data_IF_804873942126
#
_entry.id   IF_804873942126
#
_cell.length_a   1.000
_cell.length_b   1.000
_cell.length_c   1.000
_cell.angle_alpha   90.00
_cell.angle_beta   90.00
_cell.angle_gamma   90.00
#
_symmetry.space_group_name_H-M   'P 1'
#
loop_
_entity.id
_entity.type
_entity.pdbx_description
1 polymer ?
#
# COMPACT_ATOMS: atom_id res chain seq x y z
N UNK A 1 -5.73 -22.41 -33.97
CA UNK A 1 -5.19 -23.44 -33.18
C UNK A 1 -3.46 -23.79 -32.97
N UNK A 2 -2.60 -23.44 -33.79
CA UNK A 2 -1.13 -23.80 -33.13
C UNK A 2 -0.60 -22.56 -32.68
N UNK A 3 -0.78 -21.51 -32.98
CA UNK A 3 -0.62 -20.36 -31.93
C UNK A 3 -1.05 -20.70 -30.48
N UNK A 4 -2.26 -21.21 -30.00
CA UNK A 4 -2.67 -21.37 -28.70
C UNK A 4 -2.16 -22.43 -28.36
N UNK A 5 -1.42 -23.52 -28.71
CA UNK A 5 -0.65 -24.81 -28.87
C UNK A 5 0.72 -24.30 -28.54
N UNK A 6 1.25 -23.13 -29.09
CA UNK A 6 2.97 -22.70 -28.87
C UNK A 6 2.27 -21.91 -27.49
N UNK A 7 1.86 -21.35 -27.13
CA UNK A 7 1.18 -20.51 -25.61
C UNK A 7 1.35 -21.13 -24.67
N UNK A 8 0.57 -22.47 -25.41
CA UNK A 8 0.20 -23.41 -24.17
C UNK A 8 1.31 -23.98 -23.72
N UNK A 9 2.41 -24.01 -24.25
CA UNK A 9 3.44 -25.33 -24.15
C UNK A 9 4.34 -24.50 -23.20
N UNK A 10 4.79 -23.05 -23.85
CA UNK A 10 5.24 -21.85 -23.38
C UNK A 10 4.95 -21.38 -21.71
N UNK A 11 3.48 -21.00 -21.52
CA UNK A 11 3.11 -21.04 -20.26
C UNK A 11 3.36 -22.49 -19.19
N UNK A 12 3.22 -23.72 -19.77
CA UNK A 12 3.64 -24.83 -18.58
C UNK A 12 5.14 -24.72 -18.81
N UNK A 13 6.22 -24.35 -19.20
CA UNK A 13 7.40 -24.32 -18.95
C UNK A 13 7.71 -23.09 -18.03
N UNK A 14 7.18 -21.87 -18.22
CA UNK A 14 7.80 -20.31 -17.76
C UNK A 14 6.57 -20.17 -16.69
N UNK A 15 5.45 -21.19 -16.09
CA UNK A 15 4.42 -20.44 -15.17
C UNK A 15 5.35 -21.01 -13.54
N UNK A 16 5.40 -19.72 -13.30
CA UNK A 16 5.56 -20.03 -11.57
C UNK A 16 4.33 -20.60 -10.90
N UNK A 17 4.20 -21.79 -9.85
CA UNK A 17 3.42 -22.68 -9.40
C UNK A 17 3.30 -22.08 -7.97
N UNK A 18 4.56 -21.58 -7.65
CA UNK A 18 4.54 -20.92 -5.89
C UNK A 18 3.39 -20.29 -6.15
N UNK A 19 2.53 -20.00 -5.27
CA UNK A 19 2.19 -18.86 -4.42
C UNK A 19 2.34 -17.61 -4.15
N UNK A 20 3.10 -17.90 -3.53
CA UNK A 20 3.78 -16.68 -2.59
C UNK A 20 4.83 -16.19 -3.58
N UNK A 21 5.69 -16.36 -4.28
CA UNK A 21 5.97 -15.75 -5.67
C UNK A 21 5.43 -15.21 -6.37
N UNK A 22 4.26 -15.56 -7.19
CA UNK A 22 4.23 -15.16 -7.79
C UNK A 22 3.49 -13.49 -7.36
N UNK A 23 2.69 -13.74 -5.98
CA UNK A 23 2.06 -12.25 -4.92
C UNK A 23 3.62 -11.60 -5.01
N UNK A 24 4.66 -11.97 -4.45
CA UNK A 24 5.87 -11.04 -4.61
C UNK A 24 6.26 -10.54 -6.12
N UNK A 25 5.86 -11.18 -7.32
CA UNK A 25 5.97 -10.66 -8.59
C UNK A 25 4.82 -9.56 -8.74
N UNK A 26 4.14 -9.67 -8.73
CA UNK A 26 2.68 -8.79 -8.21
C UNK A 26 2.79 -7.64 -7.68
N UNK A 27 3.30 -7.65 -6.00
CA UNK A 27 3.58 -6.55 -5.74
C UNK A 27 4.78 -5.80 -5.78
N UNK A 28 6.03 -6.48 -6.51
CA UNK A 28 6.99 -5.24 -7.15
C UNK A 28 6.54 -5.24 -8.16
N UNK A 29 5.94 -5.70 -9.40
CA UNK A 29 5.50 -4.96 -10.60
C UNK A 29 4.49 -3.50 -9.77
N UNK A 30 3.26 -3.71 -9.27
CA UNK A 30 2.27 -2.75 -8.87
C UNK A 30 3.03 -1.84 -8.44
N UNK A 31 3.99 -1.76 -7.14
CA UNK A 31 4.87 -0.74 -6.54
C UNK A 31 5.49 -0.06 -7.42
N UNK A 32 6.63 -0.83 -8.47
CA UNK A 32 7.11 -0.14 -9.50
C UNK A 32 6.49 0.43 -10.62
N UNK A 33 5.19 0.09 -10.95
CA UNK A 33 3.88 1.26 -11.72
C UNK A 33 3.99 2.17 -10.79
N UNK A 34 3.13 2.07 -9.91
CA UNK A 34 3.65 3.71 -9.08
C UNK A 34 4.02 4.25 -8.59
N UNK A 35 5.30 3.83 -8.29
CA UNK A 35 6.78 4.48 -7.93
C UNK A 35 7.00 5.38 -9.09
N UNK A 36 7.45 4.90 -10.13
CA UNK A 36 7.33 5.14 -11.72
C UNK A 36 6.68 6.16 -12.36
N UNK A 37 5.27 5.88 -12.03
CA UNK A 37 4.35 6.98 -12.36
C UNK A 37 4.33 8.45 -11.65
N UNK A 38 4.27 7.84 -10.32
CA UNK A 38 4.19 8.87 -8.94
C UNK A 38 5.49 10.24 -9.04
N UNK A 39 6.56 9.41 -9.14
CA UNK A 39 7.80 10.38 -9.16
C UNK A 39 8.21 10.28 -10.38
N UNK A 40 7.74 10.31 -11.64
CA UNK A 40 7.66 10.79 -13.04
C UNK A 40 7.34 12.08 -13.06
N UNK A 41 6.07 12.43 -12.54
CA UNK A 41 5.21 13.39 -12.47
C UNK A 41 5.61 14.37 -11.63
N UNK A 42 6.22 14.09 -10.48
CA UNK A 42 7.19 14.77 -9.81
C UNK A 42 8.13 15.58 -10.20
N UNK A 43 8.94 14.74 -11.32
CA UNK A 43 10.36 15.09 -12.21
C UNK A 43 9.85 15.96 -13.38
N UNK A 44 8.74 15.66 -13.58
CA UNK A 44 8.18 16.42 -14.73
C UNK A 44 8.21 17.70 -13.94
N UNK A 45 7.25 17.74 -12.94
CA UNK A 45 6.68 19.49 -12.66
C UNK A 45 8.16 19.96 -12.52
N UNK A 46 9.23 19.53 -11.81
CA UNK A 46 10.19 20.10 -10.87
C UNK A 46 11.70 20.33 -12.20
N UNK A 47 11.90 19.38 -13.01
CA UNK A 47 13.03 20.18 -13.63
C UNK A 47 12.57 20.60 -14.76
N UNK A 48 11.10 20.86 -14.99
CA UNK A 48 10.53 21.38 -16.27
C UNK A 48 10.66 23.34 -16.21
N UNK A 49 10.40 23.15 -14.56
CA UNK A 49 10.36 24.63 -13.72
C UNK A 49 8.96 24.70 -13.50
N UNK A 50 8.67 24.06 -13.85
CA UNK A 50 6.36 23.67 -13.25
C UNK A 50 5.58 24.56 -15.10
N UNK A 51 6.37 24.29 -15.56
CA UNK A 51 5.83 24.53 -17.24
C UNK A 51 5.48 23.70 -17.49
N UNK A 52 5.59 22.21 -17.61
CA UNK A 52 5.08 20.85 -17.67
C UNK A 52 4.53 19.78 -16.81
N UNK A 53 4.39 20.72 -15.78
CA UNK A 53 3.96 20.02 -14.50
C UNK A 53 3.71 20.99 -13.31
N UNK A 54 2.78 20.66 -12.29
CA UNK A 54 2.83 21.62 -11.01
C UNK A 54 2.19 20.41 -9.80
N UNK A 55 2.10 21.47 -8.72
CA UNK A 55 1.54 21.11 -7.37
C UNK A 55 -0.03 19.38 -7.93
N UNK A 56 -1.03 20.43 -8.39
CA UNK A 56 -2.35 19.75 -8.94
C UNK A 56 -1.53 18.34 -9.96
N UNK A 57 -0.77 18.33 -10.98
CA UNK A 57 -0.77 17.05 -11.95
C UNK A 57 0.09 16.38 -10.93
N UNK A 58 0.75 16.76 -10.00
CA UNK A 58 1.49 16.24 -9.20
C UNK A 58 0.95 14.76 -8.66
N UNK A 59 -0.28 15.51 -7.63
CA UNK A 59 -1.62 15.04 -6.87
C UNK A 59 -2.50 13.58 -7.96
N UNK A 60 -2.56 14.98 -9.20
CA UNK A 60 -3.37 14.02 -10.04
C UNK A 60 -3.08 12.53 -10.50
N UNK A 61 -2.02 13.00 -10.63
CA UNK A 61 -1.00 11.55 -11.09
C UNK A 61 -0.55 10.76 -10.53
N UNK A 62 -0.32 10.73 -9.16
CA UNK A 62 -0.01 9.91 -7.96
C UNK A 62 -0.82 8.82 -7.71
N UNK A 63 -2.45 9.83 -7.62
CA UNK A 63 -3.97 9.20 -7.13
C UNK A 63 -4.40 8.46 -8.38
N UNK A 64 -3.84 8.64 -9.57
CA UNK A 64 -4.14 7.34 -10.62
C UNK A 64 -3.04 6.75 -10.80
N UNK A 65 -1.88 7.04 -10.60
CA UNK A 65 -0.38 5.55 -10.19
C UNK A 65 -1.08 4.84 -9.30
N UNK A 66 -1.70 4.90 -8.52
CA UNK A 66 -2.41 4.27 -7.48
C UNK A 66 -3.40 3.23 -8.04
N UNK A 67 -4.61 4.00 -9.09
CA UNK A 67 -5.47 3.00 -9.05
C UNK A 67 -4.62 2.39 -10.24
N UNK A 68 -3.91 2.50 -11.23
CA UNK A 68 -2.96 1.76 -12.18
C UNK A 68 -2.56 0.84 -11.22
N UNK A 69 -1.69 0.71 -10.55
CA UNK A 69 -1.00 -0.25 -9.94
C UNK A 69 -1.97 -1.39 -8.85
N UNK A 70 -3.09 -0.70 -8.62
CA UNK A 70 -4.05 -1.74 -8.06
C UNK A 70 -4.57 -2.58 -9.02
N UNK A 71 -4.67 -2.60 -10.61
CA UNK A 71 -5.62 -3.37 -11.94
C UNK A 71 -4.27 -3.96 -11.54
N UNK A 72 -2.96 -3.65 -11.84
CA UNK A 72 -1.68 -4.05 -12.54
C UNK A 72 -1.89 -5.82 -11.77
N UNK A 73 -1.52 -5.23 -10.03
CA UNK A 73 -1.35 -6.55 -8.87
C UNK A 73 -2.68 -7.48 -8.42
N UNK A 74 -3.64 -6.37 -8.47
CA UNK A 74 -4.88 -6.63 -7.47
C UNK A 74 -5.36 -8.38 -7.48
N UNK A 75 -5.43 -8.62 -8.91
CA UNK A 75 -5.93 -10.24 -8.72
C UNK A 75 -4.85 -11.63 -8.00
N UNK A 76 -3.68 -10.88 -8.38
CA UNK A 76 -2.68 -11.99 -7.55
C UNK A 76 -2.30 -11.52 -6.38
N UNK A 77 -1.89 -10.63 -5.93
CA UNK A 77 -1.26 -10.07 -4.74
C UNK A 77 -2.26 -9.66 -3.49
N UNK A 78 -3.52 -9.30 -4.04
CA UNK A 78 -4.59 -8.70 -3.58
C UNK A 78 -4.47 -6.76 -4.04
N UNK A 79 -2.91 -6.85 -4.03
CA UNK A 79 -3.19 -5.73 -4.69
C UNK A 79 -2.55 -4.40 -3.10
N UNK A 80 -1.38 -5.01 -2.53
CA UNK A 80 -1.25 -4.25 -1.04
C UNK A 80 -0.63 -2.77 -1.29
N UNK A 81 0.84 -3.29 -1.59
CA UNK A 81 1.26 -1.96 -2.63
C UNK A 81 1.83 -1.34 -1.50
N UNK A 82 1.50 -1.38 -0.07
CA UNK A 82 2.18 -0.38 0.96
C UNK A 82 2.00 -1.38 1.93
N UNK A 83 3.19 -1.31 2.92
CA UNK A 83 3.15 -1.73 4.25
C UNK A 83 2.23 -1.30 5.64
N UNK A 84 1.78 -0.28 5.30
CA UNK A 84 0.72 0.18 6.13
C UNK A 84 -0.56 -0.72 5.78
N UNK A 85 -0.70 -0.54 4.65
CA UNK A 85 -1.75 -1.41 4.10
C UNK A 85 -1.85 -3.36 4.54
N UNK A 86 -0.73 -3.67 4.25
CA UNK A 86 -0.14 -5.08 4.65
C UNK A 86 -0.76 -5.29 6.40
N UNK A 87 0.03 -4.34 7.24
CA UNK A 87 -0.55 -4.33 8.40
C UNK A 87 -1.75 -4.46 8.86
N UNK A 88 -2.43 -3.21 8.11
CA UNK A 88 -4.28 -3.37 8.45
C UNK A 88 -4.61 -4.69 8.03
N UNK A 89 -4.30 -5.51 7.03
CA UNK A 89 -4.28 -6.34 6.18
C UNK A 89 -4.29 -7.64 7.20
N UNK A 90 -3.20 -7.61 8.20
CA UNK A 90 -2.77 -8.96 9.18
C UNK A 90 -3.69 -8.74 10.22
N UNK A 91 -3.91 -7.22 11.11
CA UNK A 91 -4.62 -6.83 11.95
C UNK A 91 -6.26 -7.29 11.72
N UNK A 92 -6.77 -7.18 10.70
CA UNK A 92 -8.37 -7.74 10.83
C UNK A 92 -8.25 -9.02 10.07
N UNK A 93 -7.14 -9.73 10.01
CA UNK A 93 -7.08 -11.63 10.12
C UNK A 93 -7.90 -11.98 8.58
N UNK A 94 -7.02 -11.01 7.68
CA UNK A 94 -7.05 -11.27 6.13
C UNK A 94 -6.10 -11.43 5.71
N UNK A 95 -4.81 -11.33 6.22
CA UNK A 95 -3.47 -11.49 5.50
C UNK A 95 -2.34 -12.61 6.49
N UNK A 96 -1.56 -13.68 6.56
CA UNK A 96 -0.66 -14.03 7.32
C UNK A 96 0.42 -12.94 7.27
N UNK A 97 0.69 -13.36 9.02
CA UNK A 97 1.44 -12.08 9.43
C UNK A 97 2.70 -12.44 9.09
N UNK A 98 2.83 -14.40 8.88
CA UNK A 98 4.41 -14.80 8.48
C UNK A 98 4.84 -14.13 7.06
N UNK A 99 3.85 -13.63 5.96
CA UNK A 99 3.74 -13.38 4.52
C UNK A 99 3.71 -11.18 5.01
N UNK A 100 3.83 -10.91 5.97
CA UNK A 100 3.86 -9.53 6.25
C UNK A 100 5.58 -8.97 6.13
N UNK A 101 6.12 -9.58 6.59
CA UNK A 101 7.73 -8.76 6.65
C UNK A 101 8.37 -9.38 5.17
N UNK A 102 7.88 -10.39 4.22
CA UNK A 102 8.05 -10.89 2.63
C UNK A 102 7.86 -9.24 2.15
N UNK A 103 6.21 -9.34 2.12
CA UNK A 103 5.42 -8.09 1.43
C UNK A 103 6.32 -6.91 1.56
N UNK A 104 6.63 -6.33 2.72
CA UNK A 104 7.26 -4.93 3.13
C UNK A 104 9.06 -4.81 2.36
N UNK A 105 9.54 -6.26 2.27
CA UNK A 105 11.06 -6.21 1.43
C UNK A 105 10.22 -6.19 0.11
N UNK A 106 9.73 -6.97 -0.11
CA UNK A 106 9.50 -6.64 -1.78
C UNK A 106 9.16 -5.57 -2.55
N UNK A 107 8.44 -4.69 -1.36
CA UNK A 107 7.59 -3.25 -1.82
C UNK A 107 8.77 -2.20 -1.49
N UNK A 108 9.47 -2.61 -0.48
CA UNK A 108 11.01 -1.50 -0.55
C UNK A 108 11.73 -1.84 -2.02
N UNK A 109 11.86 -3.33 -1.97
CA UNK A 109 12.92 -3.46 -2.94
C UNK A 109 12.15 -2.36 -4.57
N UNK A 110 11.14 -3.06 -4.70
CA UNK A 110 10.38 -2.43 -5.93
C UNK A 110 10.60 -0.88 -5.61
N UNK A 111 10.38 -0.06 -5.05
CA UNK A 111 10.18 1.16 -4.94
C UNK A 111 11.38 1.76 -5.16
N UNK A 112 12.27 1.13 -4.45
CA UNK A 112 13.77 1.59 -4.63
C UNK A 112 14.50 1.20 -6.33
N UNK A 113 13.91 0.16 -6.91
CA UNK A 113 14.32 -0.09 -8.11
C UNK A 113 13.20 0.81 -9.56
N UNK A 114 12.01 1.22 -8.51
CA UNK A 114 11.33 2.35 -9.48
C UNK A 114 12.03 3.70 -9.56
N UNK A 115 12.58 4.22 -8.21
CA UNK A 115 13.55 5.46 -8.13
C UNK A 115 14.72 5.33 -9.41
N UNK A 116 15.30 3.88 -9.32
CA UNK A 116 16.56 4.00 -10.65
C UNK A 116 16.09 4.18 -11.53
N UNK A 117 14.72 3.31 -11.99
CA UNK A 117 14.53 3.71 -13.32
C UNK A 117 13.57 5.37 -13.45
N UNK A 118 13.32 6.31 -12.70
CA UNK A 118 13.20 7.78 -12.78
C UNK A 118 14.18 7.95 -12.82
N UNK A 119 15.28 7.92 -12.74
CA UNK A 119 16.55 8.90 -12.46
C UNK A 119 16.85 8.43 -13.67
N UNK A 120 16.83 7.12 -13.82
CA UNK A 120 17.36 6.92 -16.19
C UNK A 120 16.61 7.52 -16.82
N UNK A 121 15.27 7.67 -16.31
CA UNK A 121 14.31 8.23 -17.81
C UNK A 121 14.49 9.60 -17.44
N UNK A 122 15.11 10.60 -16.13
CA UNK A 122 14.91 11.96 -16.28
C UNK A 122 16.36 12.23 -16.25
N UNK A 123 17.43 11.43 -16.78
CA UNK A 123 18.85 11.94 -16.30
C UNK A 123 19.39 13.40 -16.92
N UNK A 124 18.97 13.26 -18.18
CA UNK A 124 19.26 14.41 -18.95
C UNK A 124 18.78 15.50 -18.54
N UNK A 125 17.55 16.08 -17.91
CA UNK A 125 16.27 16.59 -17.36
C UNK A 125 16.90 17.13 -16.06
N UNK A 126 17.36 16.11 -15.24
CA UNK A 126 17.86 16.54 -13.86
C UNK A 126 19.50 17.03 -13.98
N UNK A 127 20.44 16.69 -14.70
CA UNK A 127 21.41 17.35 -15.19
C UNK A 127 21.66 18.18 -15.77
N UNK A 128 20.04 18.92 -17.09
CA UNK A 128 20.61 20.03 -17.41
C UNK A 128 19.32 21.09 -16.03
N UNK A 129 18.19 20.63 -15.03
CA UNK A 129 17.92 21.62 -14.40
C UNK A 129 19.13 21.84 -12.91
N UNK A 130 19.53 20.92 -12.59
CA UNK A 130 20.27 20.97 -11.80
C UNK A 130 22.03 21.24 -11.86
N UNK A 131 22.58 21.22 -12.89
CA UNK A 131 24.27 21.57 -13.46
C UNK A 131 25.12 20.34 -13.03
N UNK A 132 24.36 19.09 -12.71
CA UNK A 132 25.06 17.82 -12.08
C UNK A 132 25.07 18.04 -10.60
N UNK A 133 24.89 19.55 -9.41
CA UNK A 133 24.74 19.24 -8.39
C UNK A 133 23.42 18.56 -7.69
N UNK A 134 23.42 17.45 -7.37
CA UNK A 134 22.07 16.97 -6.79
C UNK A 134 21.62 17.97 -5.09
N UNK A 135 21.22 18.30 -4.93
CA UNK A 135 20.96 18.68 -3.03
C UNK A 135 19.19 18.34 -2.75
N UNK A 136 19.46 18.24 -1.50
CA UNK A 136 18.42 17.56 -0.49
C UNK A 136 17.52 18.97 -0.39
N UNK A 137 17.74 19.93 -0.26
CA UNK A 137 17.47 21.65 0.37
C UNK A 137 18.05 22.52 -0.33
N UNK A 138 17.09 23.59 -0.52
CA UNK A 138 17.81 24.85 -0.91
C UNK A 138 16.57 25.05 -2.84
N UNK A 139 16.48 26.33 -3.47
CA UNK A 139 15.87 26.40 -4.16
C UNK A 139 15.83 25.38 -5.48
N UNK A 140 16.75 24.19 -5.91
CA UNK A 140 16.70 23.95 -6.89
C UNK A 140 17.00 22.07 -6.58
N UNK A 141 16.44 21.90 -4.98
CA UNK A 141 16.71 20.74 -4.80
C UNK A 141 15.80 19.42 -5.52
N UNK A 142 16.36 18.36 -5.52
CA UNK A 142 15.75 17.69 -6.52
C UNK A 142 15.52 16.18 -5.79
N UNK A 143 16.09 16.09 -4.26
CA UNK A 143 15.50 15.10 -3.81
C UNK A 143 14.08 14.60 -3.25
N UNK A 144 12.86 15.55 -3.81
CA UNK A 144 11.83 15.00 -3.01
C UNK A 144 11.09 15.19 -4.51
N UNK A 145 11.65 14.56 -5.52
CA UNK A 145 10.98 13.79 -6.89
C UNK A 145 11.23 12.38 -6.30
N UNK A 146 11.45 11.93 -5.37
CA UNK A 146 11.74 9.98 -4.89
C UNK A 146 10.93 10.11 -3.72
N UNK A 147 11.94 10.63 -2.75
CA UNK A 147 10.99 10.66 -0.98
C UNK A 147 10.32 12.11 -1.04
N UNK A 148 9.22 11.96 0.62
CA UNK A 148 8.68 12.76 1.00
C UNK A 148 9.69 14.02 1.65
N UNK A 149 10.09 14.78 1.75
CA UNK A 149 10.35 16.21 2.80
C UNK A 149 9.40 17.09 3.52
N UNK A 150 9.29 17.45 4.98
CA UNK A 150 8.44 18.40 5.15
C UNK A 150 8.39 19.84 5.01
N UNK A 151 7.14 20.34 5.11
CA UNK A 151 7.30 22.22 4.67
C UNK A 151 8.42 22.31 5.91
N UNK A 152 8.89 23.77 5.42
CA UNK A 152 9.82 24.26 6.15
C UNK A 152 9.22 24.71 7.83
N UNK A 153 8.20 25.05 7.71
CA UNK A 153 7.58 25.39 9.41
C UNK A 153 6.72 24.17 9.99
N UNK A 154 7.19 22.73 9.59
CA UNK A 154 6.30 21.76 10.04
C UNK A 154 7.24 21.37 10.91
N UNK A 155 6.71 21.01 12.06
CA UNK A 155 7.52 20.61 13.32
C UNK A 155 7.21 18.70 13.09
N UNK A 156 8.33 17.49 13.69
CA UNK A 156 7.94 16.07 13.58
C UNK A 156 6.77 16.06 14.41
N UNK A 157 6.19 16.37 15.56
CA UNK A 157 4.86 16.41 16.16
C UNK A 157 3.83 16.45 15.01
N UNK A 158 3.97 17.52 14.27
CA UNK A 158 2.65 17.80 13.59
C UNK A 158 2.65 16.68 12.26
N UNK A 159 3.91 16.59 11.86
CA UNK A 159 4.04 16.03 10.61
C UNK A 159 3.45 14.37 11.13
N UNK A 160 4.37 14.25 12.23
CA UNK A 160 3.82 12.57 13.06
C UNK A 160 2.22 12.34 12.93
N UNK A 161 1.56 13.89 13.62
CA UNK A 161 0.07 13.65 13.65
C UNK A 161 -0.67 13.82 12.61
N UNK A 162 0.15 14.54 11.36
CA UNK A 162 -0.92 14.41 10.18
C UNK A 162 -0.54 13.39 8.85
N UNK A 163 0.83 12.71 9.27
CA UNK A 163 0.65 11.04 8.56
C UNK A 163 0.22 9.80 9.05
N UNK A 164 -0.44 9.86 10.93
CA UNK A 164 -1.05 8.96 11.35
C UNK A 164 -2.48 9.37 11.15
N UNK A 165 -3.12 10.91 10.97
CA UNK A 165 -4.14 10.53 10.18
C UNK A 165 -4.71 10.48 8.87
N UNK A 166 -3.82 10.84 8.04
CA UNK A 166 -4.06 10.66 6.72
C UNK A 166 -3.92 9.11 6.68
N UNK A 167 -2.93 8.39 6.79
CA UNK A 167 -3.45 6.52 6.98
C UNK A 167 -4.00 6.24 7.56
N UNK A 168 -4.58 6.54 8.47
CA UNK A 168 -6.13 6.14 9.05
C UNK A 168 -7.46 6.48 8.42
N UNK A 169 -7.16 8.00 7.92
CA UNK A 169 -8.37 7.49 7.06
C UNK A 169 -8.41 6.98 5.35
N UNK A 170 -6.97 6.53 4.61
CA UNK A 170 -6.61 5.64 4.18
C UNK A 170 -7.50 4.66 4.46
N UNK A 171 -6.60 4.03 5.75
CA UNK A 171 -6.77 2.46 5.60
C UNK A 171 -8.68 2.46 5.71
N UNK A 172 -9.05 3.21 6.61
CA UNK A 172 -10.53 3.22 6.69
C UNK A 172 -11.50 3.32 5.73
N UNK A 173 -11.35 4.06 4.68
CA UNK A 173 -11.85 4.28 3.27
C UNK A 173 -11.35 2.52 2.77
N UNK A 174 -10.16 2.20 2.42
CA UNK A 174 -9.84 0.71 2.09
C UNK A 174 -10.67 -0.11 2.67
N UNK A 175 -10.75 -0.29 3.96
CA UNK A 175 -11.60 -1.39 4.51
C UNK A 175 -12.98 -0.82 4.35
N UNK A 176 -14.02 -0.10 4.11
CA UNK A 176 -14.60 0.45 3.81
C UNK A 176 -14.68 -0.04 2.19
N UNK A 177 -13.88 0.23 1.30
CA UNK A 177 -13.97 -0.03 -0.23
C UNK A 177 -14.39 -1.92 -0.14
N UNK A 178 -13.57 -2.46 0.01
CA UNK A 178 -13.66 -4.05 0.68
C UNK A 178 -14.41 -4.74 1.31
N UNK A 179 -15.27 -4.28 2.16
CA UNK A 179 -16.27 -4.74 3.05
C UNK A 179 -16.95 -4.84 1.98
N UNK A 180 -17.70 -6.72 1.72
CA UNK A 180 -18.94 -7.05 1.03
C UNK A 180 -19.90 -6.65 1.58
N UNK A 181 -20.34 -6.19 3.36
CA UNK A 181 -21.37 -5.75 3.69
C UNK A 181 -21.56 -4.27 3.57
N UNK A 182 -21.12 -3.50 2.95
CA UNK A 182 -21.25 -2.50 2.72
C UNK A 182 -22.49 -2.33 1.42
N UNK A 183 -22.34 -0.77 1.45
CA UNK A 183 -23.67 -0.86 -0.26
C UNK A 183 -22.82 -0.82 -1.19
N UNK A 184 -21.48 -1.35 -1.23
CA UNK A 184 -20.25 -1.77 -2.29
C UNK A 184 -20.21 -0.52 -3.12
N UNK A 185 -18.65 -0.88 -4.07
CA UNK A 185 -19.20 -0.30 -5.09
C UNK A 185 -19.47 -1.00 -6.41
N UNK A 186 -19.58 -0.77 -7.58
CA UNK A 186 -19.48 -1.66 -8.77
C UNK A 186 -18.60 -2.67 -9.06
N UNK A 187 -18.50 -3.67 -9.26
CA UNK A 187 -17.35 -4.57 -9.53
C UNK A 187 -16.49 -4.28 -10.53
N UNK A 188 -14.99 -3.95 -10.68
CA UNK A 188 -14.37 -3.36 -11.26
C UNK A 188 -13.57 -1.95 -10.61
N UNK A 189 -14.78 -1.22 -10.56
CA UNK A 189 -14.36 0.23 -10.24
C UNK A 189 -13.85 0.57 -8.72
N UNK A 190 -13.43 -0.42 -7.62
CA UNK A 190 -12.72 -0.43 -6.79
C UNK A 190 -11.71 0.20 -6.40
N UNK A 191 -10.68 0.36 -7.82
CA UNK A 191 -9.07 0.53 -7.99
C UNK A 191 -9.24 1.92 -7.88
N UNK A 192 -10.24 2.39 -8.98
CA UNK A 192 -10.73 4.16 -9.10
C UNK A 192 -11.07 4.36 -7.98
N UNK A 193 -12.12 4.13 -7.11
CA UNK A 193 -12.51 4.87 -6.08
C UNK A 193 -11.48 4.79 -4.64
N UNK A 194 -10.42 4.07 -4.81
CA UNK A 194 -9.39 3.89 -4.24
C UNK A 194 -8.53 5.06 -4.50
N UNK A 195 -8.13 5.55 -5.40
CA UNK A 195 -7.46 6.21 -6.30
C UNK A 195 -7.93 7.85 -6.26
N UNK A 196 -9.23 7.69 -6.05
CA UNK A 196 -10.06 9.24 -5.72
C UNK A 196 -9.97 9.31 -4.27
N UNK A 197 -9.64 8.65 -3.19
CA UNK A 197 -9.82 8.46 -1.85
C UNK A 197 -8.22 9.27 -1.78
N UNK A 198 -7.29 8.56 -2.40
CA UNK A 198 -5.99 8.79 -2.43
C UNK A 198 -5.79 10.66 -2.67
N UNK A 199 -6.60 11.03 -4.14
CA UNK A 199 -6.66 12.17 -4.32
C UNK A 199 -7.21 13.36 -3.17
N UNK A 200 -8.67 12.68 -2.70
CA UNK A 200 -8.78 13.48 -2.07
C UNK A 200 -8.01 14.08 -0.26
N UNK A 201 -7.50 13.06 -0.22
CA UNK A 201 -6.50 12.94 1.02
C UNK A 201 -5.20 14.28 0.75
N UNK A 202 -4.54 13.64 -0.42
CA UNK A 202 -3.55 14.52 -1.26
C UNK A 202 -4.16 16.05 -0.93
N UNK A 203 -5.64 15.97 -1.61
CA UNK A 203 -6.16 17.88 -1.02
C UNK A 203 -6.43 18.21 -0.61
N UNK A 204 -6.54 17.67 0.71
CA UNK A 204 -6.84 18.14 2.12
C UNK A 204 -5.74 18.10 2.72
N UNK A 205 -5.02 17.23 2.69
CA UNK A 205 -3.40 17.22 4.11
C UNK A 205 -2.16 17.08 3.01
N UNK A 206 -2.21 17.58 2.10
CA UNK A 206 -1.25 17.11 0.98
C UNK A 206 0.45 18.59 1.65
N UNK A 207 -0.33 19.21 1.49
CA UNK A 207 0.71 20.44 1.88
C UNK A 207 1.88 20.47 3.14
N UNK A 208 1.87 19.78 4.38
CA UNK A 208 2.21 19.40 5.09
C UNK A 208 3.78 19.03 4.87
N UNK A 209 3.54 17.94 4.51
CA UNK A 209 4.53 16.96 3.98
C UNK A 209 4.29 15.88 3.03
N UNK A 210 3.48 16.30 1.78
CA UNK A 210 3.21 15.21 0.96
C UNK A 210 2.95 13.85 1.01
N UNK A 211 2.06 13.74 1.87
CA UNK A 211 1.17 12.58 1.82
C UNK A 211 1.81 11.40 1.55
N UNK A 212 2.69 10.96 2.03
CA UNK A 212 3.59 9.60 1.58
C UNK A 212 2.52 8.81 2.06
N UNK A 213 1.89 8.28 3.02
CA UNK A 213 0.97 6.73 3.75
C UNK A 213 1.40 5.81 3.51
N UNK A 214 2.86 5.55 3.03
CA UNK A 214 3.07 4.07 2.55
C UNK A 214 4.91 4.70 2.85
N UNK A 215 4.98 3.48 4.15
CA UNK A 215 6.31 3.14 4.00
C UNK A 215 7.43 2.90 3.08
N UNK A 216 7.04 2.04 2.58
CA UNK A 216 8.17 1.57 0.73
C UNK A 216 7.59 2.65 0.17
N UNK A 217 6.81 3.66 -0.21
CA UNK A 217 6.95 4.59 -1.07
C UNK A 217 8.15 5.88 -0.74
N UNK A 218 8.22 6.14 0.57
CA UNK A 218 8.80 6.97 0.79
C UNK A 218 10.55 6.35 1.60
N UNK A 219 10.75 5.50 2.09
CA UNK A 219 12.16 4.59 2.73
C UNK A 219 12.92 4.23 1.27
N UNK A 220 12.06 3.52 0.54
CA UNK A 220 13.05 2.82 -0.53
C UNK A 220 13.75 3.93 -1.72
N UNK A 221 13.09 4.74 -1.97
CA UNK A 221 13.37 6.13 -2.96
C UNK A 221 14.37 7.04 -1.56
N UNK A 222 14.17 7.03 -0.85
CA UNK A 222 15.40 7.43 0.07
C UNK A 222 16.62 7.15 0.53
N UNK A 223 16.31 5.19 0.13
CA UNK A 223 17.80 4.84 0.05
C UNK A 223 18.40 4.68 -1.01
N UNK A 224 17.53 4.75 -2.41
CA UNK A 224 18.23 5.28 -3.83
C UNK A 224 18.53 6.53 -3.70
N UNK A 225 18.08 7.75 -3.12
CA UNK A 225 18.51 9.06 -3.49
C UNK A 225 20.15 8.72 -2.28
N UNK A 226 20.52 8.59 -0.93
CA UNK A 226 21.45 8.30 -0.60
C UNK A 226 22.08 7.95 -1.43
N UNK A 227 22.23 6.77 -2.05
CA UNK A 227 23.20 6.25 -3.04
C UNK A 227 23.47 6.60 -4.27
N UNK A 228 22.47 7.23 -4.53
CA UNK A 228 22.64 7.83 -5.70
C UNK A 228 23.71 9.10 -5.97
N UNK A 229 23.95 9.77 -4.80
CA UNK A 229 24.37 11.09 -5.26
C UNK A 229 24.02 12.20 -4.07
N UNK A 230 22.68 12.18 -3.41
CA UNK A 230 22.55 12.80 -2.96
C UNK A 230 23.05 13.32 -1.46
N UNK A 231 23.26 11.87 -0.77
CA UNK A 231 24.00 11.93 0.10
C UNK A 231 23.17 11.49 1.64
N UNK A 232 24.34 11.74 2.67
CA UNK A 232 23.47 11.41 3.90
C UNK A 232 22.34 12.08 3.90
N UNK A 233 22.16 13.75 3.81
CA UNK A 233 21.44 14.72 3.73
C UNK A 233 20.13 14.07 3.92
N UNK A 234 19.47 13.29 2.46
CA UNK A 234 18.35 13.00 2.82
C UNK A 234 17.99 11.89 4.14
N UNK A 235 18.42 11.75 4.80
CA UNK A 235 18.34 11.43 6.00
C UNK A 235 18.89 12.33 7.50
N UNK A 236 18.88 13.14 7.04
CA UNK A 236 19.06 14.65 7.85
C UNK A 236 18.19 15.60 8.03
N UNK A 237 17.90 15.80 6.88
CA UNK A 237 17.01 16.67 6.19
C UNK A 237 15.11 16.97 6.91
N UNK A 238 14.88 18.07 7.08
CA UNK A 238 13.74 18.07 7.99
C UNK A 238 13.62 17.51 9.91
N UNK A 239 15.22 17.94 10.22
CA UNK A 239 14.93 17.47 11.46
C UNK A 239 15.30 15.43 12.06
N UNK A 240 15.52 14.96 10.67
CA UNK A 240 15.19 13.76 10.48
C UNK A 240 14.51 13.16 10.25
N UNK A 241 13.37 13.66 9.28
CA UNK A 241 12.19 13.67 8.97
C UNK A 241 11.74 11.61 8.56
N UNK A 242 13.20 11.13 8.25
CA UNK A 242 12.81 10.00 7.47
C UNK A 242 12.39 8.84 8.11
N UNK A 243 11.92 8.80 9.62
CA UNK A 243 11.61 8.14 10.39
C UNK A 243 9.88 8.12 10.44
N UNK A 244 9.29 9.44 9.79
CA UNK A 244 8.21 9.88 9.80
C UNK A 244 7.16 9.11 9.09
N UNK A 245 7.62 9.51 8.42
CA UNK A 245 6.77 8.44 6.91
C UNK A 245 6.93 7.05 6.98
N UNK A 246 7.74 6.29 7.77
CA UNK A 246 7.89 5.00 8.14
C UNK A 246 7.31 4.54 8.90
N UNK A 247 7.00 5.26 10.43
CA UNK A 247 6.51 4.71 11.66
C UNK A 247 5.42 5.29 11.82
N UNK A 248 5.17 6.82 11.17
CA UNK A 248 3.41 7.21 11.58
C UNK A 248 2.28 6.58 10.99
N UNK A 249 2.59 6.19 9.42
CA UNK A 249 1.54 5.41 8.87
C UNK A 249 1.50 3.93 9.33
N UNK A 250 2.44 3.04 10.08
CA UNK A 250 1.99 2.02 10.51
C UNK A 250 1.08 2.31 11.78
N UNK A 251 1.04 3.20 12.46
CA UNK A 251 0.34 3.97 14.05
C UNK A 251 -0.97 4.13 13.19
N UNK A 252 -0.84 4.97 11.99
CA UNK A 252 -2.37 5.42 11.61
C UNK A 252 -2.89 4.11 10.89
N UNK A 253 -2.59 3.36 9.87
CA UNK A 253 -2.78 2.11 9.66
C UNK A 253 -3.16 1.58 10.87
N UNK A 254 -3.01 1.39 11.93
CA UNK A 254 -3.43 0.19 13.56
C UNK A 254 -4.72 0.96 13.84
N UNK A 255 -4.57 2.34 14.07
CA UNK A 255 -5.77 3.20 14.34
C UNK A 255 -6.64 2.93 13.60
N UNK A 256 -6.48 3.07 12.22
CA UNK A 256 -7.79 3.50 11.18
C UNK A 256 -8.75 1.84 11.01
N UNK A 257 -7.78 0.77 11.17
CA UNK A 257 -8.16 -0.47 11.55
C UNK A 257 -9.20 -0.88 12.42
N UNK A 258 -8.57 -0.39 13.89
CA UNK A 258 -9.29 -0.33 14.98
C UNK A 258 -11.03 0.70 14.88
N UNK A 259 -10.60 1.94 14.33
CA UNK A 259 -12.39 2.96 14.03
C UNK A 259 -12.73 2.17 12.97
N UNK A 260 -12.11 1.80 11.95
CA UNK A 260 -13.21 0.72 11.32
C UNK A 260 -14.08 -0.53 11.71
N UNK A 261 -13.26 -1.24 12.49
CA UNK A 261 -13.61 -2.30 13.25
C UNK A 261 -15.10 -2.07 14.53
N UNK A 262 -14.59 -0.96 15.08
CA UNK A 262 -15.25 -0.68 16.17
C UNK A 262 -16.58 0.11 16.20
N UNK A 263 -16.61 1.01 14.44
CA UNK A 263 -17.41 1.77 14.50
C UNK A 263 -18.53 1.55 13.48
N UNK A 264 -18.24 0.79 12.50
CA UNK A 264 -18.38 0.17 11.34
C UNK A 264 -18.77 -1.44 10.88
N UNK A 265 -17.49 -2.07 11.29
CA UNK A 265 -17.95 -3.62 10.97
C UNK A 265 -18.59 -4.60 11.82
N UNK A 266 -18.62 -4.13 13.06
CA UNK A 266 -19.01 -4.78 14.27
C UNK A 266 -20.46 -4.50 14.33
N UNK A 267 -21.09 -3.50 13.73
CA UNK A 267 -22.45 -3.10 13.46
C UNK A 267 -23.17 -3.67 12.23
N UNK A 268 -22.65 -4.25 11.51
CA UNK A 268 -23.57 -5.15 10.63
C UNK A 268 -23.97 -6.23 10.75
N UNK A 269 -25.42 -6.20 10.60
CA UNK A 269 -26.39 -6.51 10.77
C UNK A 269 -26.01 -8.57 11.32
N UNK A 270 -26.37 -9.22 11.81
CA UNK A 270 -25.38 -10.83 11.65
C UNK A 270 -26.00 -11.51 10.60
N UNK A 271 -25.19 -12.35 9.74
CA UNK A 271 -26.08 -12.87 8.63
C UNK A 271 -26.59 -14.07 9.35
N UNK A 272 -28.15 -14.13 8.83
CA UNK A 272 -29.35 -15.28 9.31
C UNK A 272 -28.46 -16.52 8.92
N UNK A 273 -27.53 -16.81 8.26
CA UNK A 273 -27.29 -17.84 7.32
C UNK A 273 -26.15 -18.54 7.89
N UNK A 274 -25.04 -17.49 8.65
CA UNK A 274 -23.98 -18.14 9.64
C UNK A 274 -24.92 -18.84 11.16
N UNK A 275 -25.38 -17.68 11.43
CA UNK A 275 -26.43 -18.64 12.75
C UNK A 275 -26.67 -19.95 12.45
N UNK A 276 -27.43 -20.13 11.32
CA UNK A 276 -28.04 -21.44 11.07
C UNK A 276 -27.32 -22.39 11.04
N UNK A 277 -25.71 -22.11 10.44
CA UNK A 277 -25.02 -23.53 10.61
C UNK A 277 -24.36 -23.38 11.84
N UNK A 278 -24.49 -22.69 12.23
CA UNK A 278 -23.62 -22.70 14.00
C UNK A 278 -24.57 -23.48 14.48
N UNK A 279 -26.10 -23.12 14.37
CA UNK A 279 -27.30 -23.90 15.38
C UNK A 279 -27.26 -25.13 14.89
N UNK A 280 -27.02 -25.78 13.34
CA UNK A 280 -26.94 -26.70 12.75
C UNK A 280 -25.71 -27.82 13.59
N UNK A 281 -24.05 -26.68 13.43
CA UNK A 281 -23.18 -27.88 13.79
C UNK A 281 -23.08 -28.04 15.36
N UNK A 282 -23.76 -26.84 16.46
CA UNK A 282 -24.12 -27.36 17.82
C UNK A 282 -25.13 -28.35 17.92
N UNK A 283 -26.41 -28.71 16.93
CA UNK A 283 -27.32 -29.66 17.16
C UNK A 283 -26.88 -30.53 17.02
N UNK A 284 -26.40 -30.97 15.75
CA UNK A 284 -25.03 -32.48 15.45
C UNK A 284 -24.37 -32.75 16.22
N UNK A 285 -23.21 -31.56 17.15
CA UNK A 285 -22.39 -32.37 18.15
C UNK A 285 -23.60 -32.53 19.48
N UNK A 286 -24.29 -32.13 19.47
CA UNK A 286 -24.95 -32.79 21.07
C UNK A 286 -25.97 -33.74 20.86
N UNK A 287 -26.15 -33.99 19.46
CA UNK A 287 -26.83 -35.53 18.70
C UNK A 287 -25.84 -36.98 19.04
N UNK A 288 -24.04 -36.20 18.39
CA UNK A 288 -23.55 -37.04 18.31
C UNK A 288 -22.71 -37.57 20.29
N UNK A 289 -23.19 -36.55 20.82
CA UNK A 289 -22.48 -36.48 22.56
C UNK A 289 -23.98 -37.75 23.31
N UNK A 290 -25.01 -37.19 22.61
CA UNK A 290 -26.06 -38.73 23.42
C UNK A 290 -25.93 -40.27 22.70
N UNK A 291 -25.49 -39.81 21.42
CA UNK A 291 -24.84 -41.75 20.80
C UNK A 291 -23.65 -42.20 21.45
N UNK A 292 -22.81 -41.33 22.47
CA UNK A 292 -21.98 -41.72 23.44
C UNK A 292 -21.74 -42.07 24.23
N UNK A 293 -22.80 -42.48 24.53
CA UNK A 293 -23.40 -43.00 26.00
C UNK A 293 -22.64 -44.10 26.35
N UNK A 294 -22.07 -44.80 27.07
CA UNK A 294 -21.70 -46.37 27.00
C UNK A 294 -22.77 -46.85 27.69
N UNK A 295 -23.04 -48.16 27.65
CA UNK A 295 -24.00 -48.75 28.07
C UNK A 295 -23.83 -49.16 29.76
N UNK A 296 -24.66 -48.80 30.60
CA UNK A 296 -24.51 -49.00 32.02
C UNK A 296 -24.60 -50.26 31.95
N UNK A 297 -23.27 -50.95 32.53
CA UNK A 297 -23.12 -52.67 33.38
C UNK A 297 -23.49 -52.80 34.49
N UNK A 298 -25.34 -52.95 34.58
CA UNK A 298 -26.14 -53.32 35.85
C UNK A 298 -25.17 -54.98 36.23
N UNK A 299 -24.10 -54.52 36.88
CA UNK A 299 -23.23 -56.20 38.23
C UNK A 299 -24.58 -56.01 38.70
N UNK A 300 -25.02 -57.02 39.17
CA UNK A 300 -25.90 -57.99 40.05
C UNK A 300 -25.03 -58.40 40.64
N UNK A 301 -24.52 -58.01 42.51
CA UNK A 301 -24.30 -58.26 43.42
C UNK A 301 -24.86 -57.36 44.71
#
# INVERSE_FOLDING_TARGET
>A
MAYTETLAGIRNHLRIRNLLVRQCLAEFLGVFVLLLLTQGAVAQAVTSGETKGNFLTMFLAGSFSVTIAIYVAGNISGAHLNPAFSLAMCLVGRFPWTMFPIYCLVQLLAAFCASGATYILYYDALQNYTGGNLTVTGPKETASIFTTYPAPYLSLNNGFLDQVIGTAMLIVGLLAILDRRNKGVPAGLEPVVVGLLIMVIGFSMGVNCGFPLNPARDLGPRLFTYMAGWGPEVFSAGNGWWWVPVVAPLVGATLGSAIYQGFVALHHPEDPGLVHDLDSIQHNATDLAKHVSPPILESKL
#
